data_IF_946782323549
#
_entry.id   IF_946782323549
#
_cell.length_a   1.000
_cell.length_b   1.000
_cell.length_c   1.000
_cell.angle_alpha   90.00
_cell.angle_beta   90.00
_cell.angle_gamma   90.00
#
_symmetry.space_group_name_H-M   'P 1'
#
loop_
_entity.id
_entity.type
_entity.pdbx_description
1 polymer ?
#
# COMPACT_ATOMS: atom_id res chain seq x y z
N UNK A 1 -40.33 33.59 -43.43
CA UNK A 1 -40.14 33.40 -44.68
C UNK A 1 -39.65 31.78 -44.67
N UNK A 2 -41.10 31.13 -44.62
CA UNK A 2 -41.06 29.70 -44.02
C UNK A 2 -40.70 28.79 -45.77
N UNK A 3 -39.50 28.72 -46.03
CA UNK A 3 -39.12 27.72 -46.61
C UNK A 3 -37.73 26.90 -46.26
N UNK A 4 -38.06 25.28 -45.74
CA UNK A 4 -37.70 24.69 -46.63
C UNK A 4 -37.38 22.74 -46.04
N UNK A 5 -38.91 22.75 -45.25
CA UNK A 5 -38.77 21.20 -44.59
C UNK A 5 -39.46 20.20 -45.30
N UNK A 6 -39.99 20.85 -46.49
CA UNK A 6 -41.13 20.03 -47.39
C UNK A 6 -39.93 19.27 -48.30
N UNK A 7 -38.98 20.09 -48.59
CA UNK A 7 -37.83 19.18 -49.78
C UNK A 7 -37.23 17.82 -48.89
N UNK A 8 -37.25 18.03 -47.52
CA UNK A 8 -36.38 16.41 -47.10
C UNK A 8 -37.19 15.04 -47.06
N UNK A 9 -38.45 15.47 -46.85
CA UNK A 9 -39.51 14.20 -46.70
C UNK A 9 -39.70 13.41 -48.36
N UNK A 10 -39.20 14.35 -49.42
CA UNK A 10 -39.71 13.88 -51.17
C UNK A 10 -37.91 13.40 -51.38
N UNK A 11 -36.96 13.49 -51.09
CA UNK A 11 -35.99 12.63 -51.07
C UNK A 11 -35.94 11.29 -50.29
N UNK A 12 -36.40 11.04 -49.61
CA UNK A 12 -36.48 9.48 -49.12
C UNK A 12 -37.48 8.74 -49.77
N UNK A 13 -38.06 9.25 -50.44
CA UNK A 13 -39.52 8.11 -50.97
C UNK A 13 -38.88 8.13 -52.22
N UNK A 14 -38.11 8.19 -53.22
CA UNK A 14 -38.07 7.97 -54.95
C UNK A 14 -37.07 7.18 -54.55
N UNK A 15 -36.82 6.06 -53.67
CA UNK A 15 -35.99 4.69 -54.38
C UNK A 15 -36.44 3.62 -55.03
N UNK A 16 -36.99 4.08 -56.48
CA UNK A 16 -37.77 3.25 -57.40
C UNK A 16 -36.69 1.22 -57.66
N UNK A 17 -35.36 1.61 -57.82
CA UNK A 17 -34.81 0.71 -58.45
C UNK A 17 -34.04 -0.06 -57.36
N UNK A 18 -34.63 -1.53 -57.55
CA UNK A 18 -34.06 -2.59 -56.77
C UNK A 18 -32.54 -2.85 -56.41
N UNK A 19 -31.65 -2.18 -56.94
CA UNK A 19 -30.13 -2.21 -57.18
C UNK A 19 -29.78 -0.95 -56.03
N UNK A 20 -30.60 0.43 -55.97
CA UNK A 20 -30.21 1.42 -54.63
C UNK A 20 -30.95 1.22 -53.44
N UNK A 21 -31.78 0.41 -53.97
CA UNK A 21 -32.28 -0.57 -52.75
C UNK A 21 -31.47 -1.22 -51.68
N UNK A 22 -30.75 -2.21 -52.41
CA UNK A 22 -29.68 -3.21 -51.91
C UNK A 22 -28.68 -2.28 -51.60
N UNK A 23 -28.12 -1.17 -52.02
CA UNK A 23 -26.72 -0.64 -51.68
C UNK A 23 -26.80 0.19 -50.33
N UNK A 24 -28.56 0.94 -50.09
CA UNK A 24 -28.75 1.39 -48.92
C UNK A 24 -29.23 0.48 -47.43
N UNK A 25 -29.36 -0.49 -48.21
CA UNK A 25 -29.93 -1.69 -47.10
C UNK A 25 -28.26 -1.92 -46.72
N UNK A 26 -27.63 -2.24 -47.96
CA UNK A 26 -25.49 -2.87 -47.46
C UNK A 26 -25.20 -1.86 -46.30
N UNK A 27 -25.07 -0.65 -47.05
CA UNK A 27 -24.18 0.68 -46.20
C UNK A 27 -25.06 0.61 -44.95
N UNK A 28 -26.50 0.97 -44.47
CA UNK A 28 -26.98 0.44 -43.06
C UNK A 28 -26.69 -0.93 -42.42
N UNK A 29 -26.63 -2.08 -42.73
CA UNK A 29 -25.87 -2.74 -42.65
C UNK A 29 -24.03 -2.81 -41.65
N UNK A 30 -23.11 -2.06 -42.74
CA UNK A 30 -22.21 -1.77 -42.50
C UNK A 30 -22.18 -1.09 -41.64
N UNK A 31 -23.34 0.33 -41.27
CA UNK A 31 -22.84 1.42 -40.10
C UNK A 31 -23.13 0.97 -39.08
N UNK A 32 -24.25 -0.04 -38.47
CA UNK A 32 -24.10 -1.16 -37.53
C UNK A 32 -23.09 -1.92 -37.14
N UNK A 33 -22.22 -2.15 -37.83
CA UNK A 33 -21.27 -2.88 -37.29
C UNK A 33 -19.83 -2.60 -36.67
N UNK A 34 -19.99 -0.88 -37.30
CA UNK A 34 -18.80 -0.44 -36.33
C UNK A 34 -18.96 1.01 -34.98
N UNK A 35 -19.76 0.20 -34.49
CA UNK A 35 -20.32 1.06 -33.18
C UNK A 35 -20.76 0.37 -31.78
N UNK A 36 -19.91 -1.14 -31.86
CA UNK A 36 -19.67 -1.12 -30.63
C UNK A 36 -18.04 -1.34 -29.91
N UNK A 37 -17.89 0.14 -29.76
CA UNK A 37 -16.79 -0.19 -28.55
C UNK A 37 -17.72 -0.41 -27.52
N UNK A 38 -16.77 -1.62 -27.10
CA UNK A 38 -16.90 -2.26 -25.51
C UNK A 38 -15.67 -1.03 -24.70
N UNK A 39 -16.08 -0.37 -23.87
CA UNK A 39 -15.94 0.04 -22.96
C UNK A 39 -14.85 -1.26 -22.30
N UNK A 40 -13.47 -1.18 -22.48
CA UNK A 40 -12.55 -1.91 -22.11
C UNK A 40 -12.58 -1.17 -21.01
N UNK A 41 -12.97 -1.27 -19.62
CA UNK A 41 -12.83 -0.61 -18.15
C UNK A 41 -11.27 -1.51 -18.12
N UNK A 42 -10.39 -0.64 -17.76
CA UNK A 42 -8.72 -0.79 -17.47
C UNK A 42 -9.22 -1.67 -16.01
N UNK A 43 -8.18 -2.06 -15.66
CA UNK A 43 -8.29 -2.71 -14.34
C UNK A 43 -8.03 -1.71 -13.39
N UNK A 44 -9.07 -1.55 -12.58
CA UNK A 44 -8.80 -0.46 -11.52
C UNK A 44 -7.84 -0.62 -10.54
N UNK A 45 -7.55 0.61 -10.63
CA UNK A 45 -5.70 0.82 -9.53
C UNK A 45 -6.40 0.92 -8.77
N UNK A 46 -7.45 0.90 -8.07
CA UNK A 46 -7.87 0.98 -6.79
C UNK A 46 -8.81 -0.38 -6.12
N UNK A 47 -8.86 -1.66 -7.14
CA UNK A 47 -9.15 -2.98 -6.35
C UNK A 47 -8.35 -3.21 -5.46
N UNK A 48 -8.71 -3.63 -4.03
CA UNK A 48 -7.62 -4.29 -2.92
C UNK A 48 -7.06 -5.85 -3.22
N UNK A 49 -6.17 -6.05 -3.45
CA UNK A 49 -5.17 -6.85 -3.92
C UNK A 49 -5.55 -8.18 -3.19
N UNK A 50 -6.37 -8.21 -2.28
CA UNK A 50 -6.57 -9.33 -1.81
C UNK A 50 -7.00 -10.72 -2.05
N UNK A 51 -7.10 -11.28 -3.54
CA UNK A 51 -6.94 -12.09 -4.30
C UNK A 51 -5.74 -13.68 -4.17
N UNK A 52 -6.12 -15.02 -3.71
CA UNK A 52 -5.50 -16.04 -3.53
C UNK A 52 -4.12 -16.40 -4.70
N UNK A 53 -3.85 -15.47 -5.11
CA UNK A 53 -2.93 -16.18 -6.48
C UNK A 53 -1.73 -16.46 -5.06
N UNK A 54 -1.43 -17.83 -5.14
CA UNK A 54 -0.06 -18.66 -4.49
C UNK A 54 1.21 -17.50 -5.11
N UNK A 55 1.55 -16.04 -5.13
CA UNK A 55 2.93 -15.70 -5.15
C UNK A 55 3.37 -15.97 -3.50
N UNK A 56 4.33 -15.27 -4.00
CA UNK A 56 5.30 -15.22 -2.35
C UNK A 56 4.64 -14.82 -1.31
N UNK A 57 4.57 -15.60 0.03
CA UNK A 57 3.34 -14.65 0.66
C UNK A 57 3.95 -13.49 1.06
N UNK A 58 3.38 -12.64 1.72
CA UNK A 58 3.72 -10.81 2.22
C UNK A 58 5.02 -11.50 3.25
N UNK A 59 4.73 -12.75 3.66
CA UNK A 59 6.18 -13.18 4.63
C UNK A 59 7.16 -13.10 3.45
N UNK A 60 7.70 -13.41 2.28
CA UNK A 60 8.58 -13.73 1.79
C UNK A 60 9.45 -12.43 1.41
N UNK A 61 9.05 -10.83 1.76
CA UNK A 61 10.07 -9.45 2.23
C UNK A 61 10.05 -9.41 3.48
N UNK A 62 9.34 -10.25 4.14
CA UNK A 62 9.23 -9.39 5.66
C UNK A 62 10.76 -9.27 6.37
N UNK A 63 11.59 -8.72 5.83
CA UNK A 63 13.03 -8.12 6.33
C UNK A 63 12.12 -8.01 7.97
N UNK A 64 13.04 -9.05 8.50
CA UNK A 64 13.31 -8.77 10.33
C UNK A 64 13.32 -7.51 10.60
N UNK A 65 12.77 -6.90 11.16
CA UNK A 65 12.75 -5.54 11.74
C UNK A 65 13.91 -5.54 12.66
N UNK A 66 15.17 -4.12 11.97
CA UNK A 66 16.52 -4.89 12.85
C UNK A 66 16.35 -4.78 14.42
N UNK A 67 15.24 -3.97 15.09
CA UNK A 67 15.02 -4.28 16.53
C UNK A 67 14.65 -5.87 17.05
N UNK A 68 14.45 -6.89 16.05
CA UNK A 68 14.03 -8.03 16.30
C UNK A 68 14.94 -9.04 15.42
N UNK A 69 16.11 -8.55 15.06
CA UNK A 69 16.95 -9.64 14.17
C UNK A 69 18.11 -10.10 15.70
N UNK A 70 18.30 -9.49 16.82
CA UNK A 70 19.35 -10.21 17.61
C UNK A 70 18.54 -10.11 19.15
N UNK A 71 19.32 -10.46 20.15
CA UNK A 71 18.64 -10.93 20.88
C UNK A 71 18.63 -9.13 21.87
N UNK A 72 17.69 -9.23 22.84
CA UNK A 72 17.19 -7.95 23.58
C UNK A 72 18.93 -7.48 24.44
N UNK A 73 19.21 -8.34 24.83
CA UNK A 73 20.48 -7.75 25.74
C UNK A 73 21.59 -7.67 24.74
N UNK A 74 21.77 -7.60 23.31
CA UNK A 74 22.71 -7.21 22.76
C UNK A 74 22.58 -5.93 21.91
N UNK A 75 21.75 -5.15 21.99
CA UNK A 75 21.03 -3.56 22.04
C UNK A 75 21.79 -2.97 22.88
N UNK A 76 22.04 -1.50 22.72
CA UNK A 76 22.75 -0.85 23.13
C UNK A 76 21.64 0.69 23.57
N UNK A 77 21.05 0.83 24.55
CA UNK A 77 20.37 2.01 25.05
C UNK A 77 21.21 3.10 25.22
N UNK A 78 21.32 4.30 23.94
CA UNK A 78 22.10 5.29 23.39
C UNK A 78 21.52 5.92 24.19
N UNK A 79 20.06 7.03 24.67
CA UNK A 79 19.39 7.55 25.22
C UNK A 79 18.47 7.30 25.56
N UNK A 80 17.66 8.16 27.14
CA UNK A 80 16.59 8.16 27.48
C UNK A 80 15.85 9.80 27.57
N UNK A 81 14.42 10.28 26.65
CA UNK A 81 14.35 11.05 26.65
C UNK A 81 12.83 11.53 27.29
N UNK A 82 12.76 11.65 28.37
CA UNK A 82 12.25 11.98 29.58
C UNK A 82 10.49 13.31 29.20
N UNK A 83 9.64 13.18 29.09
CA UNK A 83 8.65 14.11 28.82
C UNK A 83 7.72 14.39 29.73
N UNK A 84 6.80 15.23 29.89
CA UNK A 84 5.30 15.34 30.15
C UNK A 84 4.42 14.51 29.07
N UNK A 85 4.61 14.25 28.23
CA UNK A 85 4.16 13.79 26.99
C UNK A 85 4.47 12.24 26.79
N UNK A 86 5.01 11.90 27.52
CA UNK A 86 6.12 10.07 27.76
C UNK A 86 7.51 10.04 27.56
N UNK A 87 7.76 8.97 27.34
CA UNK A 87 9.07 8.81 27.65
C UNK A 87 9.36 7.68 25.76
N UNK A 88 10.76 7.76 25.73
CA UNK A 88 10.93 7.57 24.59
C UNK A 88 12.56 7.23 24.93
N UNK A 89 12.86 5.74 24.38
CA UNK A 89 13.90 5.38 24.76
C UNK A 89 14.90 5.10 22.97
N UNK A 90 15.78 5.49 23.03
CA UNK A 90 17.17 5.73 21.61
C UNK A 90 18.03 4.51 21.91
N UNK A 91 17.83 3.25 20.58
CA UNK A 91 18.73 2.00 20.53
C UNK A 91 19.23 2.06 19.21
N UNK A 92 20.71 1.62 19.83
CA UNK A 92 21.49 1.52 18.90
C UNK A 92 21.80 0.16 18.32
N UNK A 93 21.57 -0.57 17.44
CA UNK A 93 21.72 -1.87 16.98
C UNK A 93 23.47 -1.93 16.34
N UNK A 94 23.68 -3.47 16.06
CA UNK A 94 25.18 -3.91 15.87
C UNK A 94 25.58 -2.58 14.58
N UNK A 95 24.58 -3.01 13.66
CA UNK A 95 25.31 -1.83 12.28
C UNK A 95 25.59 -0.74 12.26
N UNK A 96 25.05 0.28 13.78
CA UNK A 96 25.47 1.72 14.21
C UNK A 96 24.29 2.41 13.90
N UNK A 97 22.98 1.85 13.25
CA UNK A 97 22.02 2.28 13.21
C UNK A 97 21.16 2.84 14.86
N UNK A 98 20.70 3.91 14.79
CA UNK A 98 19.61 3.96 15.73
C UNK A 98 18.23 4.37 15.97
N UNK A 99 17.58 4.06 16.76
CA UNK A 99 15.95 3.83 16.59
C UNK A 99 15.27 4.18 17.83
N UNK A 100 14.26 5.12 17.95
CA UNK A 100 13.28 5.24 19.02
C UNK A 100 12.29 4.49 19.23
N UNK A 101 12.27 4.27 20.21
CA UNK A 101 11.28 3.43 20.82
C UNK A 101 10.51 3.44 22.11
N UNK A 102 9.01 3.17 22.15
CA UNK A 102 8.26 3.83 23.34
C UNK A 102 7.85 2.57 24.03
N UNK A 103 6.76 2.62 24.91
CA UNK A 103 6.04 2.17 25.59
C UNK A 103 5.28 1.01 24.80
N UNK A 104 5.70 -1.14 25.22
CA UNK A 104 5.14 -1.20 24.53
C UNK A 104 5.91 -1.61 23.06
N UNK A 105 6.62 -1.18 22.48
CA UNK A 105 7.70 -1.78 21.58
C UNK A 105 8.14 -2.78 21.63
N UNK A 106 8.60 -3.71 20.45
CA UNK A 106 8.90 -5.41 20.59
C UNK A 106 10.44 -4.52 20.44
N UNK A 107 11.55 -5.14 21.25
CA UNK A 107 12.52 -5.88 21.20
C UNK A 107 13.23 -6.65 20.91
N UNK A 108 14.21 -7.22 20.74
CA UNK A 108 14.48 -8.54 20.83
C UNK A 108 13.62 -9.80 19.95
N UNK A 109 14.52 -10.53 19.24
CA UNK A 109 14.14 -11.80 18.33
C UNK A 109 13.28 -12.81 18.90
N UNK A 110 13.08 -12.38 20.46
CA UNK A 110 12.33 -13.07 21.50
C UNK A 110 11.03 -12.47 21.70
N UNK A 111 11.05 -11.39 20.77
CA UNK A 111 9.11 -11.12 20.73
C UNK A 111 9.40 -10.06 22.41
N UNK A 112 10.75 -9.58 22.59
CA UNK A 112 10.43 -8.66 24.11
C UNK A 112 9.55 -8.03 23.68
N UNK A 113 9.15 -6.72 24.87
CA UNK A 113 7.97 -5.87 24.62
C UNK A 113 8.88 -5.19 25.88
N UNK A 114 8.53 -3.98 25.40
CA UNK A 114 9.05 -2.73 26.66
C UNK A 114 7.93 -2.60 27.50
N UNK A 115 8.31 -2.71 28.74
CA UNK A 115 6.96 -2.70 29.53
C UNK A 115 7.19 -1.75 30.66
N UNK A 116 8.46 -0.97 30.74
CA UNK A 116 8.76 -0.03 31.86
C UNK A 116 10.32 0.89 31.47
N UNK A 117 9.98 2.02 31.96
CA UNK A 117 10.99 2.99 31.94
C UNK A 117 11.23 3.17 32.99
N UNK A 118 12.99 3.34 33.30
CA UNK A 118 13.41 3.83 34.55
C UNK A 118 14.10 4.89 34.91
N UNK A 119 15.09 5.48 35.87
CA UNK A 119 15.56 6.52 35.53
C UNK A 119 16.53 6.51 34.36
N UNK A 120 16.98 5.22 34.62
CA UNK A 120 18.71 5.39 33.76
C UNK A 120 18.26 4.08 32.66
N UNK A 121 17.22 3.41 32.25
CA UNK A 121 17.21 2.49 31.50
C UNK A 121 15.54 1.93 31.26
N UNK A 122 15.49 1.07 30.08
CA UNK A 122 14.06 0.76 29.92
C UNK A 122 14.25 -0.75 30.57
N UNK A 123 13.14 -1.66 31.11
CA UNK A 123 12.55 -3.02 31.11
C UNK A 123 12.08 -3.50 29.90
N UNK A 124 12.58 -5.07 29.41
CA UNK A 124 12.08 -5.58 28.44
C UNK A 124 11.48 -6.69 29.11
N UNK A 125 10.62 -7.04 29.10
CA UNK A 125 9.42 -8.15 29.21
C UNK A 125 9.85 -9.58 28.12
N UNK A 126 10.46 -10.67 27.90
CA UNK A 126 10.39 -11.54 27.08
C UNK A 126 10.17 -13.22 27.98
N UNK A 127 9.39 -14.18 27.61
CA UNK A 127 8.88 -15.24 28.09
C UNK A 127 9.19 -15.26 29.72
N UNK A 128 8.38 -14.40 30.08
CA UNK A 128 8.96 -14.42 31.96
C UNK A 128 9.96 -13.87 32.45
N UNK A 129 10.85 -13.51 31.38
CA UNK A 129 12.34 -12.96 32.00
C UNK A 129 12.09 -11.46 31.34
N UNK A 130 12.97 -10.61 32.84
CA UNK A 130 12.75 -8.71 32.65
C UNK A 130 14.32 -8.84 32.70
N UNK A 131 14.66 -8.20 31.06
CA UNK A 131 16.12 -7.68 30.75
C UNK A 131 15.71 -6.09 30.99
N UNK A 132 17.21 -5.72 31.78
CA UNK A 132 17.31 -4.47 31.84
C UNK A 132 18.25 -3.85 30.94
N UNK A 133 17.67 -3.05 30.17
CA UNK A 133 18.75 -2.21 29.05
C UNK A 133 19.04 -0.64 29.94
N UNK A 134 20.39 -0.53 30.21
CA UNK A 134 21.10 0.69 30.87
C UNK A 134 21.59 1.83 30.19
N UNK A 135 21.53 3.06 30.02
CA UNK A 135 22.09 3.85 29.48
C UNK A 135 23.76 3.83 29.78
N UNK A 136 24.51 3.83 28.55
CA UNK A 136 25.63 3.90 28.66
C UNK A 136 26.68 4.41 28.23
N UNK A 137 27.51 5.56 28.58
CA UNK A 137 28.31 6.79 28.43
C UNK A 137 29.40 5.73 28.13
N UNK A 138 29.94 5.73 26.64
CA UNK A 138 31.15 5.59 26.51
C UNK A 138 32.02 6.59 26.12
N UNK A 139 32.40 7.10 26.75
CA UNK A 139 33.46 8.24 27.00
C UNK A 139 34.75 7.70 25.91
N UNK A 140 34.82 8.16 24.65
CA UNK A 140 35.92 8.32 23.82
C UNK A 140 37.64 8.06 24.89
N UNK A 141 37.64 7.02 24.88
CA UNK A 141 39.38 6.97 25.34
C UNK A 141 40.09 7.65 24.42
#
# INVERSE_FOLDING_TARGET
MKKNIKAWKSSLGRINNLREKVVLVSLGVFISIAFTTIASEGVNPFEPIYETTSGPNPTDYVGIHPLQKYQAKSYILAALITSKKGNIAMVKVKNGQEYFVRMNDVLGNSGGRITSFTKNGIEITQKDEVVVLVVRNKGSK
#
